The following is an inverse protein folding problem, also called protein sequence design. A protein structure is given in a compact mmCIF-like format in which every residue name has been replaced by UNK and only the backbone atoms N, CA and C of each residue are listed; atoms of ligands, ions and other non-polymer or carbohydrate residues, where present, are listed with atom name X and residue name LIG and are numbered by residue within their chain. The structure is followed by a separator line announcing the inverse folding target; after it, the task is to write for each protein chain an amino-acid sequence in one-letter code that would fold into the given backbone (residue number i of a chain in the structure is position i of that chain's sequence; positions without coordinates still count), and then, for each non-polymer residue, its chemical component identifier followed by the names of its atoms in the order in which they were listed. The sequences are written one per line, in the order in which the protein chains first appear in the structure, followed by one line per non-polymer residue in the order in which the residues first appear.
data_IF_764612673809
#
_entry.id   IF_764612673809
#
_cell.length_a   1.000
_cell.length_b   1.000
_cell.length_c   1.000
_cell.angle_alpha   90.00
_cell.angle_beta   90.00
_cell.angle_gamma   90.00
#
_symmetry.space_group_name_H-M   'P 1'
#
loop_
_entity.id
_entity.type
_entity.pdbx_description
1 polymer ?
#
# COMPACT_ATOMS: atom_id res chain seq x y z
N UNK A 1 -1.63 -9.94 6.76
CA UNK A 1 -1.00 -10.82 6.16
C UNK A 1 -1.10 -9.61 4.93
N UNK A 2 0.62 -9.67 4.10
CA UNK A 2 0.83 -8.45 3.44
C UNK A 2 -0.34 -8.34 1.77
N UNK A 3 -1.06 -10.06 1.67
CA UNK A 3 -1.74 -9.94 0.37
C UNK A 3 -3.24 -10.91 0.90
N UNK A 4 -3.93 -10.70 1.32
CA UNK A 4 -5.22 -10.90 2.34
C UNK A 4 -5.55 -12.34 2.02
N UNK A 5 -5.50 -13.25 2.46
CA UNK A 5 -6.32 -14.50 2.55
C UNK A 5 -6.68 -15.36 4.03
N UNK A 6 -7.61 -15.92 4.26
CA UNK A 6 -9.03 -15.75 3.07
C UNK A 6 -9.74 -14.51 3.55
N UNK A 7 -10.52 -14.17 2.22
CA UNK A 7 -11.13 -13.28 2.56
C UNK A 7 -12.88 -13.29 2.89
N UNK A 8 -12.85 -12.25 3.57
CA UNK A 8 -14.10 -12.66 4.08
C UNK A 8 -15.71 -12.56 2.70
N UNK A 9 -16.98 -14.07 3.67
CA UNK A 9 -17.40 -14.79 2.77
C UNK A 9 -18.44 -13.90 1.51
N UNK A 10 -18.63 -12.62 2.38
CA UNK A 10 -19.47 -11.35 1.61
C UNK A 10 -18.93 -11.11 0.20
N UNK A 11 -17.36 -10.76 0.27
CA UNK A 11 -16.91 -10.30 -1.18
C UNK A 11 -16.74 -11.62 -2.10
N UNK A 12 -16.64 -12.95 -1.89
CA UNK A 12 -17.14 -13.94 -2.95
C UNK A 12 -18.91 -13.95 -3.54
N UNK A 13 -19.15 -13.69 -2.46
CA UNK A 13 -20.54 -13.81 -3.07
C UNK A 13 -21.67 -12.48 -3.52
N UNK A 14 -20.76 -11.15 -3.29
CA UNK A 14 -20.82 -9.99 -4.27
C UNK A 14 -20.51 -9.88 -5.61
N UNK A 15 -18.88 -10.90 -5.43
CA UNK A 15 -18.86 -10.93 -7.03
C UNK A 15 -19.77 -11.91 -7.42
N UNK A 16 -20.27 -13.07 -7.12
CA UNK A 16 -20.55 -14.10 -7.96
C UNK A 16 -21.86 -13.30 -8.41
N UNK A 17 -22.70 -12.48 -7.49
CA UNK A 17 -23.87 -12.74 -7.79
C UNK A 17 -23.91 -10.99 -8.95
N UNK A 18 -23.06 -9.99 -8.87
CA UNK A 18 -23.01 -9.18 -9.74
C UNK A 18 -22.50 -9.90 -10.68
N UNK A 19 -21.52 -11.32 -11.01
CA UNK A 19 -21.14 -11.41 -12.56
C UNK A 19 -22.53 -12.00 -12.88
N UNK A 20 -23.23 -12.50 -12.36
CA UNK A 20 -24.65 -13.81 -13.02
C UNK A 20 -25.72 -12.42 -13.23
N UNK A 21 -25.91 -11.40 -12.20
CA UNK A 21 -27.24 -10.66 -12.62
C UNK A 21 -26.72 -9.08 -13.57
N UNK A 22 -25.82 -8.16 -13.08
CA UNK A 22 -25.78 -7.07 -13.07
C UNK A 22 -23.86 -6.75 -13.61
N UNK A 23 -23.33 -7.53 -14.51
CA UNK A 23 -22.12 -7.25 -14.31
C UNK A 23 -22.48 -6.67 -16.28
N UNK A 24 -23.08 -5.54 -16.14
CA UNK A 24 -23.29 -4.53 -17.54
C UNK A 24 -22.05 -3.47 -16.97
N UNK A 25 -21.97 -2.39 -18.70
CA UNK A 25 -21.19 -1.13 -18.28
C UNK A 25 -21.84 0.18 -17.90
N UNK A 26 -21.01 0.10 -16.76
CA UNK A 26 -21.77 1.47 -16.35
C UNK A 26 -21.72 2.43 -16.93
N UNK A 27 -22.25 4.05 -16.56
CA UNK A 27 -22.73 4.63 -17.75
C UNK A 27 -22.57 5.09 -19.15
N UNK A 28 -22.88 3.88 -19.94
CA UNK A 28 -22.78 3.82 -21.39
C UNK A 28 -24.69 2.97 -21.09
N UNK A 29 -25.65 3.44 -20.66
CA UNK A 29 -27.10 3.42 -20.90
C UNK A 29 -28.23 3.62 -19.87
N UNK A 30 -29.24 4.35 -20.47
CA UNK A 30 -30.13 4.55 -19.57
C UNK A 30 -31.02 3.65 -18.87
N UNK A 31 -30.52 2.17 -18.85
CA UNK A 31 -31.59 0.94 -18.43
C UNK A 31 -31.06 0.91 -16.92
N UNK A 32 -31.90 0.01 -16.37
CA UNK A 32 -31.78 -0.43 -15.08
C UNK A 32 -30.41 -0.78 -14.18
N UNK A 33 -30.04 -1.63 -14.58
CA UNK A 33 -28.94 -2.10 -14.92
C UNK A 33 -27.76 -1.55 -14.63
N UNK A 34 -27.70 -0.73 -16.16
CA UNK A 34 -26.57 0.25 -15.83
C UNK A 34 -26.44 1.59 -14.87
N UNK A 35 -27.64 1.81 -14.44
CA UNK A 35 -27.37 2.78 -13.44
C UNK A 35 -27.36 2.43 -11.80
N UNK A 36 -27.35 1.28 -11.87
CA UNK A 36 -27.61 -0.02 -10.81
C UNK A 36 -25.17 -0.07 -10.32
N UNK A 37 -25.35 -0.21 -11.79
CA UNK A 37 -23.58 -0.58 -11.93
C UNK A 37 -22.82 1.05 -11.25
N UNK A 38 -23.26 2.14 -12.25
CA UNK A 38 -23.13 3.75 -12.09
C UNK A 38 -23.07 3.38 -10.22
N UNK A 39 -24.24 3.37 -9.28
CA UNK A 39 -24.86 3.61 -8.13
C UNK A 39 -23.44 2.78 -6.89
N UNK A 40 -23.27 1.54 -7.50
CA UNK A 40 -22.29 0.71 -6.93
C UNK A 40 -21.11 1.17 -7.12
N UNK A 41 -20.62 1.91 -8.11
CA UNK A 41 -19.09 2.52 -8.28
C UNK A 41 -18.83 3.66 -7.24
N UNK A 42 -19.99 4.79 -7.41
CA UNK A 42 -20.08 5.87 -6.64
C UNK A 42 -20.15 5.42 -5.36
N UNK A 43 -21.25 4.78 -4.84
CA UNK A 43 -21.05 4.40 -3.61
C UNK A 43 -19.80 3.54 -2.87
N UNK A 44 -19.22 2.83 -3.84
CA UNK A 44 -17.51 2.28 -3.60
C UNK A 44 -16.98 3.53 -3.19
N UNK A 45 -16.58 4.74 -4.09
CA UNK A 45 -15.84 5.44 -4.21
C UNK A 45 -15.96 6.38 -2.75
N UNK A 46 -17.63 6.77 -2.60
CA UNK A 46 -17.74 7.04 -1.11
C UNK A 46 -17.06 6.78 0.30
N UNK A 47 -17.35 4.83 0.42
CA UNK A 47 -17.36 4.54 1.53
C UNK A 47 -15.29 4.67 1.48
N UNK A 48 -14.67 4.77 0.48
CA UNK A 48 -13.35 4.74 0.25
C UNK A 48 -13.17 6.14 0.86
N UNK A 49 -13.84 7.37 0.52
CA UNK A 49 -13.21 8.51 1.15
C UNK A 49 -13.37 8.06 2.82
N UNK A 50 -14.84 8.11 3.09
CA UNK A 50 -15.05 7.79 4.13
C UNK A 50 -13.91 7.29 4.97
N UNK A 51 -13.81 5.74 4.86
CA UNK A 51 -12.17 5.37 5.65
C UNK A 51 -11.39 5.77 5.30
N UNK A 52 -10.81 7.19 4.49
CA UNK A 52 -9.27 7.55 4.71
C UNK A 52 -9.82 9.08 5.29
N UNK A 53 -10.89 9.08 5.48
CA UNK A 53 -11.20 10.84 5.93
C UNK A 53 -10.98 11.80 5.36
N UNK A 54 -10.94 11.72 4.17
CA UNK A 54 -10.82 12.39 2.78
C UNK A 54 -11.71 13.56 2.51
N UNK A 55 -11.80 14.84 2.09
CA UNK A 55 -12.52 15.46 1.40
C UNK A 55 -13.53 15.13 0.88
N UNK A 56 -15.19 16.18 1.12
CA UNK A 56 -16.13 15.80 -0.04
C UNK A 56 -15.58 16.11 -1.44
N UNK A 57 -14.62 17.21 -1.91
CA UNK A 57 -14.37 17.53 -2.87
C UNK A 57 -13.42 16.48 -2.89
N UNK A 58 -12.05 15.47 -2.70
CA UNK A 58 -11.41 14.38 -3.44
C UNK A 58 -12.29 13.69 -4.18
N UNK A 59 -11.18 13.30 -4.96
CA UNK A 59 -11.96 12.28 -6.33
C UNK A 59 -10.91 10.77 -6.04
N UNK A 60 -11.76 9.97 -6.15
CA UNK A 60 -11.05 8.68 -6.02
C UNK A 60 -10.94 7.99 -7.22
N UNK A 61 -9.65 7.67 -8.01
CA UNK A 61 -9.68 7.09 -9.42
C UNK A 61 -9.44 5.40 -9.23
N UNK A 62 -10.38 4.89 -9.98
CA UNK A 62 -9.77 3.27 -9.90
C UNK A 62 -9.14 3.04 -11.05
N UNK A 63 -8.37 1.81 -10.67
CA UNK A 63 -7.30 1.32 -11.49
C UNK A 63 -7.35 -0.59 -11.34
N UNK A 64 -6.89 -1.26 -12.04
CA UNK A 64 -6.42 -2.68 -11.72
C UNK A 64 -5.51 -3.17 -10.66
N UNK A 65 -4.79 -2.18 -10.68
CA UNK A 65 -4.15 -2.35 -9.10
C UNK A 65 -3.35 -0.99 -8.79
N UNK A 66 -2.63 -1.24 -7.27
CA UNK A 66 -2.10 0.00 -7.01
C UNK A 66 -0.66 0.37 -7.87
N UNK A 67 0.05 -0.63 -8.81
CA UNK A 67 1.00 -0.19 -9.51
C UNK A 67 0.73 0.53 -10.52
N UNK A 68 -0.49 0.35 -10.70
CA UNK A 68 -0.71 0.93 -11.98
C UNK A 68 -1.94 2.47 -11.63
N UNK A 69 -2.24 2.64 -10.11
CA UNK A 69 -2.25 3.95 -9.75
C UNK A 69 -0.86 5.14 -9.67
N UNK A 70 0.16 4.29 -8.93
CA UNK A 70 1.13 5.22 -8.78
C UNK A 70 2.11 5.52 -10.49
N UNK A 71 1.70 4.32 -11.65
CA UNK A 71 1.75 4.59 -12.99
C UNK A 71 0.68 6.14 -13.71
N UNK A 72 0.05 6.22 -13.04
CA UNK A 72 -1.38 7.36 -13.34
C UNK A 72 -0.74 8.40 -12.84
N UNK A 73 -0.20 8.65 -11.25
CA UNK A 73 -0.07 9.48 -10.89
C UNK A 73 1.12 10.33 -11.05
N UNK A 74 2.12 9.72 -11.10
CA UNK A 74 3.84 9.89 -11.23
C UNK A 74 3.95 9.78 -12.79
N UNK A 75 2.98 8.94 -13.54
CA UNK A 75 3.58 9.60 -15.35
C UNK A 75 2.47 10.91 -15.70
N UNK A 76 1.35 11.31 -14.89
CA UNK A 76 0.58 12.07 -14.98
C UNK A 76 1.19 13.63 -14.51
N UNK A 77 2.51 13.75 -13.56
CA UNK A 77 3.25 15.12 -13.62
C UNK A 77 3.49 15.38 -14.01
N UNK A 78 3.93 16.80 -14.10
CA UNK A 78 5.50 17.59 -15.12
C UNK A 78 6.38 17.39 -14.38
N UNK A 79 7.39 16.80 -15.20
CA UNK A 79 8.93 16.76 -14.74
C UNK A 79 9.71 17.47 -15.58
N UNK A 80 10.82 17.91 -14.41
CA UNK A 80 11.41 19.26 -15.10
C UNK A 80 13.17 18.46 -14.27
N UNK A 81 14.27 18.57 -15.19
CA UNK A 81 15.31 18.21 -14.37
C UNK A 81 15.95 18.62 -13.15
N UNK A 82 14.96 19.68 -12.62
CA UNK A 82 15.67 20.89 -11.74
C UNK A 82 14.31 20.50 -10.86
N UNK A 83 14.00 19.21 -10.62
CA UNK A 83 13.06 18.69 -9.87
C UNK A 83 13.79 17.97 -8.74
N UNK A 84 13.69 17.95 -7.29
CA UNK A 84 13.89 17.42 -6.22
C UNK A 84 13.23 16.69 -5.37
N UNK A 85 13.41 14.79 -5.76
CA UNK A 85 11.96 13.78 -5.43
C UNK A 85 12.90 13.33 -4.43
N UNK A 86 12.50 13.25 -3.20
CA UNK A 86 12.27 12.89 -1.80
C UNK A 86 11.56 11.50 -2.15
N UNK A 87 11.96 10.23 -1.50
CA UNK A 87 11.30 8.70 -1.03
C UNK A 87 11.85 8.14 0.07
N UNK A 88 10.99 7.64 0.78
CA UNK A 88 11.55 6.66 1.85
C UNK A 88 12.12 5.92 1.49
N UNK A 89 12.89 4.98 2.53
CA UNK A 89 13.42 4.04 2.43
C UNK A 89 12.87 2.57 2.03
N UNK A 90 11.39 2.63 2.82
CA UNK A 90 10.66 1.60 2.47
C UNK A 90 9.67 1.50 1.36
N UNK A 91 10.25 2.21 0.18
CA UNK A 91 9.16 2.53 -0.94
C UNK A 91 9.60 0.93 -1.78
N UNK A 92 8.02 0.73 -1.65
CA UNK A 92 8.09 -0.83 -3.07
C UNK A 92 8.48 -0.10 -4.58
N UNK A 93 8.42 -1.22 -5.05
CA UNK A 93 9.22 -1.29 -6.83
C UNK A 93 8.02 -0.90 -7.61
N UNK A 94 6.32 -0.62 -7.09
CA UNK A 94 5.43 -0.28 -7.96
C UNK A 94 5.54 1.39 -7.77
N UNK A 95 6.00 2.23 -7.21
CA UNK A 95 6.49 3.36 -6.91
C UNK A 95 8.52 3.68 -7.23
N UNK A 96 9.09 3.10 -6.61
CA UNK A 96 10.74 3.37 -7.38
C UNK A 96 10.93 2.99 -8.84
N UNK A 97 10.58 2.08 -9.22
CA UNK A 97 10.60 1.81 -10.58
C UNK A 97 10.15 2.96 -11.78
N UNK A 98 8.57 3.38 -11.36
CA UNK A 98 8.49 4.11 -11.96
C UNK A 98 9.13 5.89 -11.69
N UNK A 99 9.12 5.82 -11.01
CA UNK A 99 10.60 7.03 -10.44
C UNK A 99 11.55 6.65 -11.02
N UNK A 100 12.28 5.71 -10.98
CA UNK A 100 13.48 5.69 -11.94
C UNK A 100 13.25 5.51 -13.50
N UNK A 101 12.05 5.03 -13.76
CA UNK A 101 11.87 5.48 -15.49
C UNK A 101 11.84 6.62 -15.64
N UNK A 102 11.29 7.93 -14.80
CA UNK A 102 11.26 9.42 -15.22
C UNK A 102 12.42 10.06 -14.78
N UNK A 103 13.31 9.48 -14.14
CA UNK A 103 14.58 10.23 -13.72
C UNK A 103 15.50 10.19 -14.67
N UNK A 104 15.88 8.71 -15.42
CA UNK A 104 16.41 8.50 -16.56
C UNK A 104 15.90 9.33 -17.81
N UNK A 105 14.20 9.82 -17.94
CA UNK A 105 14.02 10.40 -19.12
C UNK A 105 14.54 12.28 -18.72
N UNK A 106 14.07 12.70 -17.69
CA UNK A 106 13.78 13.88 -17.34
C UNK A 106 15.33 14.44 -16.92
N UNK A 107 16.10 14.07 -15.85
CA UNK A 107 17.28 13.98 -14.86
C UNK A 107 17.26 14.51 -14.17
N UNK A 108 16.47 14.36 -13.26
CA UNK A 108 15.71 15.00 -11.58
C UNK A 108 16.32 14.40 -10.51
N UNK A 109 16.80 15.22 -9.57
CA UNK A 109 17.36 14.31 -8.55
C UNK A 109 16.59 13.42 -7.43
N UNK A 110 16.93 12.22 -7.38
CA UNK A 110 15.88 11.52 -6.02
C UNK A 110 16.80 11.43 -4.93
N UNK A 111 16.68 11.47 -3.97
CA UNK A 111 17.24 11.62 -2.38
C UNK A 111 16.48 10.55 -1.62
N UNK A 112 16.66 10.03 -1.02
CA UNK A 112 16.30 9.10 0.15
C UNK A 112 16.09 10.22 1.63
N UNK A 113 14.98 10.39 2.05
CA UNK A 113 14.55 10.70 3.61
C UNK A 113 15.55 9.92 4.33
N UNK A 114 16.19 10.81 5.46
CA UNK A 114 16.61 10.21 6.82
C UNK A 114 16.26 9.06 7.59
N UNK A 115 17.00 8.09 7.82
CA UNK A 115 16.79 7.53 8.38
C UNK A 115 17.41 7.24 9.81
N UNK A 116 16.90 6.85 10.56
CA UNK A 116 17.85 6.35 11.96
C UNK A 116 18.41 4.81 11.54
N UNK A 117 19.62 4.36 11.67
CA UNK A 117 19.62 2.80 11.04
C UNK A 117 19.60 2.07 12.69
N UNK A 118 19.69 2.58 14.02
CA UNK A 118 19.59 2.06 14.87
C UNK A 118 18.07 1.63 15.11
N UNK A 119 17.11 2.77 14.81
CA UNK A 119 15.84 2.36 15.19
C UNK A 119 14.60 1.86 14.26
N UNK A 120 15.48 1.49 12.88
CA UNK A 120 14.84 1.49 11.77
C UNK A 120 13.76 2.77 11.64
N UNK A 121 13.79 3.92 11.45
CA UNK A 121 12.62 4.57 11.83
C UNK A 121 12.87 6.11 11.19
N UNK A 122 11.97 7.00 10.49
CA UNK A 122 12.16 8.14 9.98
C UNK A 122 13.03 8.97 10.91
N UNK A 123 14.03 10.25 11.05
CA UNK A 123 14.41 10.76 11.72
C UNK A 123 14.08 12.25 10.77
N UNK A 124 12.65 12.72 11.53
CA UNK A 124 11.93 13.69 11.35
C UNK A 124 13.18 14.91 11.15
N UNK A 125 14.02 15.16 12.54
CA UNK A 125 14.53 16.04 12.79
C UNK A 125 15.57 16.47 11.27
N UNK A 126 16.43 15.63 10.91
CA UNK A 126 17.42 15.85 9.92
C UNK A 126 16.35 15.27 8.03
N UNK A 127 15.06 14.58 8.39
CA UNK A 127 13.73 15.12 7.37
C UNK A 127 14.27 16.74 6.47
N UNK A 128 13.91 17.63 8.00
CA UNK A 128 13.41 18.86 7.91
C UNK A 128 14.48 19.56 7.41
N UNK A 129 16.08 19.27 7.68
CA UNK A 129 17.29 19.96 7.41
C UNK A 129 17.47 19.74 6.39
N UNK A 130 17.46 18.53 5.25
CA UNK A 130 17.45 17.81 4.00
C UNK A 130 16.40 18.89 3.33
N UNK A 131 15.23 19.00 3.74
CA UNK A 131 14.68 20.28 3.20
C UNK A 131 14.72 21.38 2.90
N UNK A 132 15.73 21.74 4.26
CA UNK A 132 16.21 23.23 3.88
C UNK A 132 17.19 23.47 2.85
N UNK A 133 17.98 22.29 2.75
CA UNK A 133 19.14 22.43 1.96
C UNK A 133 18.95 22.03 0.62
N UNK A 134 17.76 20.93 -0.01
CA UNK A 134 17.43 21.14 -1.14
C UNK A 134 15.85 21.04 -1.15
N UNK A 135 15.17 21.98 -1.66
CA UNK A 135 13.57 22.45 -1.53
C UNK A 135 12.84 21.32 -1.97
N UNK A 136 12.52 20.26 -1.67
CA UNK A 136 11.61 19.03 -1.68
C UNK A 136 10.40 19.57 -2.97
N UNK A 137 10.54 18.97 -4.50
CA UNK A 137 9.13 19.27 -4.89
C UNK A 137 8.47 18.16 -5.19
N UNK A 138 8.76 17.23 -5.08
CA UNK A 138 7.86 15.65 -5.11
C UNK A 138 8.77 15.13 -3.81
N UNK A 139 7.20 14.62 -3.25
CA UNK A 139 8.08 13.41 -2.15
C UNK A 139 7.03 12.53 -1.54
N UNK A 140 7.49 11.16 -1.61
CA UNK A 140 6.69 9.83 -2.09
C UNK A 140 7.28 8.91 -0.81
N UNK A 141 6.38 8.61 -0.23
CA UNK A 141 6.61 7.72 0.47
C UNK A 141 5.58 6.41 1.28
N UNK A 142 5.80 5.24 1.65
CA UNK A 142 4.67 4.47 2.01
C UNK A 142 4.27 5.04 3.32
N UNK A 143 2.86 4.28 3.69
CA UNK A 143 2.49 4.50 5.04
C UNK A 143 2.55 3.39 6.27
N UNK A 144 2.75 2.32 5.66
CA UNK A 144 3.50 1.09 6.34
C UNK A 144 4.35 0.82 5.47
N UNK A 145 5.47 0.26 6.15
CA UNK A 145 6.80 -0.63 5.58
C UNK A 145 5.95 -1.97 5.32
N UNK A 146 6.11 -2.64 4.20
CA UNK A 146 5.58 -3.84 3.93
C UNK A 146 6.58 -4.93 4.24
N UNK A 147 7.89 -4.65 5.01
CA UNK A 147 9.06 -5.56 5.07
C UNK A 147 8.95 -4.94 7.01
N UNK A 148 9.52 -4.03 7.71
CA UNK A 148 9.56 -3.96 8.98
C UNK A 148 8.03 -3.66 9.55
N UNK A 149 6.55 -3.56 9.12
CA UNK A 149 5.54 -3.20 9.30
C UNK A 149 5.77 -1.45 10.23
N UNK A 150 6.87 -0.92 10.23
CA UNK A 150 6.55 0.03 10.73
C UNK A 150 5.33 1.27 9.80
N UNK A 151 4.98 1.90 11.03
CA UNK A 151 3.83 3.00 10.63
C UNK A 151 4.93 4.00 10.11
N UNK A 152 4.58 4.59 8.99
CA UNK A 152 5.55 6.32 9.15
C UNK A 152 4.86 7.10 9.15
N UNK A 153 5.55 8.56 9.63
CA UNK A 153 5.11 9.58 10.48
C UNK A 153 4.57 10.34 8.87
N UNK A 154 3.55 9.93 8.15
CA UNK A 154 3.11 10.80 6.91
C UNK A 154 2.61 11.61 7.34
N UNK A 155 2.37 12.31 8.03
CA UNK A 155 1.61 13.90 8.45
C UNK A 155 2.59 14.43 8.67
N UNK A 156 3.85 14.24 9.70
CA UNK A 156 4.92 15.16 9.78
C UNK A 156 6.04 15.65 8.45
N UNK A 157 5.80 14.66 7.94
CA UNK A 157 6.55 14.62 6.60
C UNK A 157 6.14 15.27 5.83
N UNK A 158 5.01 14.97 5.41
CA UNK A 158 3.67 16.11 4.92
C UNK A 158 3.58 17.35 4.98
N UNK A 159 3.39 17.77 6.21
CA UNK A 159 3.50 19.08 7.31
C UNK A 159 4.93 19.97 6.30
N UNK A 160 6.00 19.27 6.67
CA UNK A 160 6.96 19.66 6.47
C UNK A 160 7.29 19.94 4.88
N UNK A 161 6.84 19.17 3.99
CA UNK A 161 7.55 19.10 2.60
C UNK A 161 6.43 20.43 1.89
N UNK A 162 5.23 20.60 2.91
CA UNK A 162 4.18 21.11 2.23
C UNK A 162 4.48 22.89 2.14
N UNK A 163 5.36 23.19 3.07
CA UNK A 163 6.04 24.76 3.76
C UNK A 163 6.90 24.76 2.30
N UNK A 164 7.37 24.19 1.60
CA UNK A 164 7.94 24.38 0.06
C UNK A 164 7.32 24.00 -1.04
N UNK A 165 5.86 23.79 -1.13
CA UNK A 165 4.95 23.56 -2.10
C UNK A 165 5.14 22.62 -2.50
N UNK A 166 5.79 21.10 -2.20
CA UNK A 166 5.51 19.84 -2.56
C UNK A 166 4.52 19.02 -2.98
N UNK A 167 4.55 18.34 -4.16
CA UNK A 167 3.32 17.16 -4.23
C UNK A 167 3.87 15.88 -3.31
N UNK A 168 3.15 15.83 -2.49
CA UNK A 168 3.18 14.30 -1.50
C UNK A 168 2.43 13.76 -2.17
N UNK A 169 2.99 12.39 -2.27
CA UNK A 169 2.30 11.03 -2.88
C UNK A 169 2.59 9.94 -1.63
N UNK A 170 1.18 9.26 -1.21
CA UNK A 170 1.76 8.30 -0.29
C UNK A 170 1.14 6.61 -0.39
N UNK A 171 1.60 5.72 -0.73
CA UNK A 171 1.34 4.59 -0.99
C UNK A 171 1.03 3.77 0.13
N UNK A 172 -0.38 4.03 0.59
CA UNK A 172 -1.28 3.38 1.50
C UNK A 172 -1.84 1.82 1.63
N UNK A 173 -1.44 0.83 0.42
CA UNK A 173 -1.79 -0.04 0.11
C UNK A 173 -1.74 -1.32 1.34
N UNK A 174 -0.62 -1.03 2.58
CA UNK A 174 -0.34 -1.66 3.44
C UNK A 174 -1.14 -0.89 4.87
N UNK A 175 -1.70 0.20 4.97
CA UNK A 175 -2.55 0.74 5.59
C UNK A 175 -3.83 1.22 5.69
N UNK A 176 -4.58 1.91 4.56
CA UNK A 176 -5.67 1.55 4.23
C UNK A 176 -6.81 0.82 4.87
N UNK A 177 -7.55 0.72 5.78
CA UNK A 177 -8.38 0.32 6.35
C UNK A 177 -8.04 -0.67 7.06
N UNK A 178 -6.81 -0.21 7.61
CA UNK A 178 -6.03 -0.76 9.29
C UNK A 178 -5.39 0.06 10.03
N UNK A 179 -4.91 1.55 9.38
CA UNK A 179 -4.22 1.98 10.31
C UNK A 179 -5.15 3.46 9.91
N UNK A 180 -6.09 3.99 10.65
CA UNK A 180 -5.96 5.32 10.69
C UNK A 180 -5.56 6.62 10.05
N UNK A 181 -6.18 6.94 8.98
CA UNK A 181 -5.51 8.44 8.42
C UNK A 181 -7.07 9.20 8.14
N UNK A 182 -6.72 10.25 8.11
CA UNK A 182 -7.34 11.75 7.62
C UNK A 182 -6.98 12.76 6.47
N UNK A 183 -7.20 12.04 5.65
CA UNK A 183 -6.74 13.18 4.48
C UNK A 183 -6.63 14.03 4.15
N UNK A 184 -7.97 14.89 4.85
CA UNK A 184 -8.08 15.67 4.22
C UNK A 184 -7.43 17.36 5.28
N UNK A 185 -6.80 17.00 6.35
CA UNK A 185 -5.96 17.24 7.52
C UNK A 185 -4.39 17.12 7.52
N UNK A 186 -4.12 16.40 6.46
CA UNK A 186 -2.73 15.93 6.45
C UNK A 186 -1.78 16.28 5.34
N UNK A 187 -2.29 17.11 4.28
CA UNK A 187 -1.47 18.04 3.73
C UNK A 187 -1.00 16.95 2.10
N UNK A 188 -1.60 15.61 2.11
CA UNK A 188 -1.35 14.67 1.09
C UNK A 188 -2.07 14.75 0.25
N UNK A 189 -1.21 14.98 -1.30
CA UNK A 189 -2.10 14.80 -2.53
C UNK A 189 -2.77 13.60 -3.06
N UNK A 190 -2.01 12.42 -2.93
CA UNK A 190 -2.38 11.44 -3.71
C UNK A 190 -2.20 10.29 -2.40
N UNK A 191 -3.23 9.19 -1.93
CA UNK A 191 -2.88 8.28 -1.12
C UNK A 191 -3.45 7.06 -1.95
N UNK A 192 -2.86 6.16 -2.54
CA UNK A 192 -2.91 5.08 -3.12
C UNK A 192 -3.07 4.26 -2.11
N UNK A 193 -3.67 2.99 -3.22
CA UNK A 193 -4.81 1.59 -2.20
C UNK A 193 -4.93 0.43 -3.53
N UNK A 194 -4.42 -0.18 -2.52
CA UNK A 194 -4.95 -2.14 -3.24
C UNK A 194 -5.77 -2.80 -2.38
N UNK A 195 -6.52 -3.05 -3.44
CA UNK A 195 -8.15 -3.31 -3.06
C UNK A 195 -8.01 -4.83 -2.04
N UNK A 196 -6.68 -5.79 -2.79
CA UNK A 196 -7.03 -7.16 -2.16
C UNK A 196 -5.45 -6.93 -0.89
N UNK A 197 -5.34 -6.11 -0.16
CA UNK A 197 -4.63 -6.06 0.87
C UNK A 197 -5.23 -5.57 2.02
N UNK A 198 -5.14 -4.99 2.85
CA UNK A 198 -5.43 -4.60 4.02
C UNK A 198 -7.18 -4.05 3.74
N UNK A 199 -7.67 -4.28 2.75
CA UNK A 199 -9.28 -4.14 2.57
C UNK A 199 -10.16 -5.47 2.11
N UNK A 200 -9.12 -6.19 2.21
CA UNK A 200 -9.39 -7.17 2.38
C UNK A 200 -10.93 -7.56 0.56
N UNK A 201 -10.39 -6.86 -0.14
CA UNK A 201 -11.37 -7.09 -1.17
C UNK A 201 -10.40 -7.79 -2.31
N UNK A 202 -10.99 -8.22 -3.75
CA UNK A 202 -10.56 -9.10 -4.30
C UNK A 202 -9.41 -8.13 -5.36
N UNK A 203 -8.66 -9.00 -5.85
CA UNK A 203 -7.42 -8.63 -7.22
C UNK A 203 -8.29 -7.94 -7.94
N UNK A 204 -7.43 -6.98 -9.17
CA UNK A 204 -8.06 -6.43 -10.17
C UNK A 204 -8.52 -5.34 -9.99
N UNK A 205 -8.84 -4.56 -8.77
CA UNK A 205 -8.88 -3.33 -8.37
C UNK A 205 -8.25 -2.61 -7.30
N UNK A 206 -8.24 -1.44 -7.18
CA UNK A 206 -7.17 0.05 -6.42
C UNK A 206 -7.56 0.78 -7.03
N UNK A 207 -6.84 1.69 -6.61
CA UNK A 207 -6.66 3.14 -7.06
C UNK A 207 -6.04 3.93 -6.13
N UNK A 208 -6.24 5.41 -6.57
CA UNK A 208 -5.88 6.37 -5.57
C UNK A 208 -6.89 7.39 -5.08
N UNK A 209 -6.99 8.46 -3.96
CA UNK A 209 -7.54 9.05 -3.92
C UNK A 209 -6.28 10.57 -3.80
N UNK A 210 -7.17 11.26 -4.66
CA UNK A 210 -6.88 12.88 -4.87
C UNK A 210 -7.37 13.66 -3.93
N UNK A 211 -6.66 14.40 -3.08
CA UNK A 211 -7.21 15.07 -1.94
C UNK A 211 -6.69 16.94 -2.13
N UNK A 212 -5.82 16.89 -3.72
CA UNK A 212 -5.28 18.42 -3.81
C UNK A 212 -5.87 18.73 -5.53
N UNK A 213 -5.75 20.07 -5.92
CA UNK A 213 -6.26 20.74 -6.74
C UNK A 213 -5.18 20.35 -7.93
N UNK A 214 -4.35 19.21 -7.70
CA UNK A 214 -3.12 18.85 -8.85
C UNK A 214 -4.01 18.19 -10.01
N UNK A 215 -3.66 19.12 -11.13
CA UNK A 215 -3.87 18.48 -12.56
C UNK A 215 -3.24 17.14 -12.95
N UNK A 216 -3.08 16.33 -12.91
CA UNK A 216 -2.30 15.04 -13.43
C UNK A 216 -3.32 14.80 -15.06
N UNK A 217 -1.93 14.76 -16.27
CA UNK A 217 -1.89 14.55 -17.47
C UNK A 217 -2.54 12.77 -17.49
N UNK A 218 -3.54 12.95 -18.62
CA UNK A 218 -3.79 11.45 -18.78
C UNK A 218 -2.72 10.66 -19.32
N UNK A 219 -2.25 9.54 -18.22
CA UNK A 219 -1.42 8.25 -18.76
C UNK A 219 -1.63 7.67 -19.36
N UNK A 220 -2.94 6.94 -19.84
CA UNK A 220 -3.64 6.27 -20.52
C UNK A 220 -4.70 6.97 -21.25
N UNK A 221 -5.06 7.37 -22.36
CA UNK A 221 -6.10 7.73 -23.17
C UNK A 221 -7.03 6.84 -23.93
N UNK A 222 -8.43 7.03 -24.22
CA UNK A 222 -9.15 5.44 -24.52
C UNK A 222 -10.78 6.39 -24.34
N UNK A 223 -11.73 5.22 -24.60
CA UNK A 223 -13.09 5.68 -24.83
C UNK A 223 -13.80 5.72 -22.68
N UNK A 224 -14.26 6.52 -22.46
CA UNK A 224 -14.46 6.70 -21.06
C UNK A 224 -16.07 6.68 -21.37
N UNK A 225 -16.71 6.33 -22.23
CA UNK A 225 -18.36 6.21 -22.07
C UNK A 225 -19.54 7.22 -21.87
N UNK A 226 -18.47 8.52 -22.13
CA UNK A 226 -19.12 9.56 -22.18
C UNK A 226 -18.13 10.66 -23.47
N UNK A 227 -19.49 11.42 -23.92
CA UNK A 227 -19.02 12.42 -25.15
C UNK A 227 -18.36 11.98 -26.18
N UNK A 228 -19.04 10.83 -27.00
CA UNK A 228 -18.54 10.06 -28.25
C UNK A 228 -17.87 10.77 -29.13
N UNK A 229 -18.92 12.11 -29.11
CA UNK A 229 -17.50 12.78 -30.83
C UNK A 229 -16.78 13.57 -30.34
N UNK A 230 -15.92 13.60 -29.08
CA UNK A 230 -15.09 14.39 -28.66
C UNK A 230 -14.13 13.43 -28.75
N UNK A 231 -12.77 13.60 -29.26
CA UNK A 231 -11.73 13.55 -29.88
C UNK A 231 -10.68 13.31 -28.57
N UNK A 232 -11.01 14.51 -27.58
CA UNK A 232 -9.96 14.70 -26.50
C UNK A 232 -10.66 13.85 -25.54
N UNK A 233 -9.52 13.81 -23.83
CA UNK A 233 -10.01 13.34 -22.77
C UNK A 233 -11.01 13.40 -21.96
N UNK A 234 -12.06 13.52 -21.24
CA UNK A 234 -13.29 13.86 -20.75
C UNK A 234 -12.00 15.21 -19.68
N UNK A 235 -12.10 16.83 -19.52
CA UNK A 235 -11.99 16.90 -18.61
C UNK A 235 -11.79 17.23 -17.12
N UNK A 236 -12.68 16.32 -16.72
CA UNK A 236 -12.77 16.33 -15.25
C UNK A 236 -12.45 14.87 -15.01
N UNK A 237 -12.36 14.76 -13.47
CA UNK A 237 -11.97 13.45 -12.78
C UNK A 237 -13.20 13.07 -12.01
N UNK A 238 -13.02 11.81 -12.14
CA UNK A 238 -12.24 11.03 -12.34
C UNK A 238 -12.06 10.44 -13.91
N UNK A 239 -12.79 10.72 -15.01
CA UNK A 239 -13.00 10.06 -15.98
C UNK A 239 -11.97 10.36 -17.07
N UNK A 240 -11.02 11.56 -16.40
CA UNK A 240 -9.54 12.46 -17.48
C UNK A 240 -8.58 11.07 -17.53
N UNK A 241 -9.02 9.95 -16.17
CA UNK A 241 -7.55 9.10 -15.50
C UNK A 241 -8.30 7.59 -15.76
N UNK A 242 -9.41 7.34 -15.75
CA UNK A 242 -10.11 6.01 -16.24
C UNK A 242 -10.72 5.83 -17.57
N UNK A 243 -10.15 5.51 -18.48
CA UNK A 243 -10.10 4.54 -19.38
C UNK A 243 -10.57 3.57 -20.01
N UNK A 244 -11.72 2.99 -20.39
CA UNK A 244 -12.47 1.98 -20.59
C UNK A 244 -13.20 1.46 -20.00
N UNK A 245 -13.49 0.37 -19.63
CA UNK A 245 -14.75 -0.35 -19.02
C UNK A 245 -14.30 -0.44 -17.82
N UNK A 246 -15.06 -0.10 -16.29
CA UNK A 246 -13.98 -0.58 -15.37
C UNK A 246 -14.63 -1.96 -14.75
N UNK A 247 -13.78 -2.56 -13.94
CA UNK A 247 -14.00 -4.24 -13.52
C UNK A 247 -15.42 -4.30 -12.35
N UNK A 248 -16.25 -4.23 -12.63
CA UNK A 248 -17.45 -4.08 -12.31
C UNK A 248 -17.64 -4.97 -11.01
N UNK A 249 -16.90 -6.51 -11.50
CA UNK A 249 -17.10 -7.32 -10.59
C UNK A 249 -16.29 -7.71 -9.60
N UNK A 250 -14.93 -6.86 -9.49
CA UNK A 250 -14.13 -7.02 -8.61
C UNK A 250 -14.18 -5.76 -7.76
N UNK A 251 -15.11 -4.37 -8.09
CA UNK A 251 -15.48 -3.05 -7.32
C UNK A 251 -16.77 -3.34 -6.60
N UNK A 252 -17.46 -4.50 -7.14
CA UNK A 252 -18.61 -5.28 -6.15
C UNK A 252 -17.98 -6.15 -4.75
N UNK A 253 -17.13 -6.63 -5.11
CA UNK A 253 -16.13 -7.74 -4.08
C UNK A 253 -15.20 -6.42 -3.40
N UNK A 254 -14.99 -5.36 -4.07
CA UNK A 254 -14.07 -4.21 -3.12
C UNK A 254 -15.28 -3.71 -2.23
N UNK A 255 -16.53 -3.43 -2.64
CA UNK A 255 -17.66 -2.54 -1.73
C UNK A 255 -17.76 -3.35 -0.56
N UNK A 256 -18.51 -4.72 -0.62
CA UNK A 256 -18.84 -5.19 -0.07
C UNK A 256 -17.53 -5.64 1.18
N UNK A 257 -16.18 -6.05 1.04
CA UNK A 257 -15.09 -5.77 1.48
C UNK A 257 -15.17 -4.74 2.85
N UNK A 258 -15.84 -3.37 2.17
CA UNK A 258 -15.49 -2.12 2.71
C UNK A 258 -16.66 -1.98 3.93
N UNK A 259 -17.77 -2.73 3.33
CA UNK A 259 -18.89 -2.63 4.53
C UNK A 259 -18.83 -3.68 5.36
N UNK A 260 -17.94 -4.84 5.24
CA UNK A 260 -17.63 -6.01 6.43
C UNK A 260 -16.44 -5.17 7.30
N UNK A 261 -15.37 -4.48 6.80
CA UNK A 261 -15.14 -3.56 7.68
C UNK A 261 -15.08 -3.27 8.36
N UNK A 262 -14.13 -3.98 9.54
CA UNK A 262 -14.28 -4.08 11.23
C UNK A 262 -13.69 -2.11 11.71
N UNK A 263 -14.25 -2.35 13.18
CA UNK A 263 -13.06 -1.22 13.71
C UNK A 263 -11.63 -1.03 13.82
N UNK A 264 -11.15 -0.29 12.77
CA UNK A 264 -9.89 -0.13 12.62
C UNK A 264 -8.99 -0.49 13.33
N UNK A 265 -9.18 0.27 14.52
CA UNK A 265 -8.40 0.56 15.90
C UNK A 265 -8.20 -0.58 16.50
N UNK A 266 -9.21 -1.72 16.58
CA UNK A 266 -9.91 -2.87 17.19
C UNK A 266 -8.37 -4.07 16.18
N UNK A 267 -8.66 -3.92 14.99
CA UNK A 267 -8.11 -4.81 14.56
C UNK A 267 -6.48 -4.56 14.18
N UNK A 268 -6.22 -3.27 14.12
CA UNK A 268 -4.54 -2.71 14.50
C UNK A 268 -4.02 -3.40 15.75
N UNK A 269 -4.55 -3.03 16.77
CA UNK A 269 -4.91 -3.73 18.37
C UNK A 269 -4.67 -4.91 18.20
N UNK A 270 -5.62 -5.70 17.79
CA UNK A 270 -5.13 -7.23 17.41
C UNK A 270 -4.13 -7.52 16.71
N UNK A 271 -3.87 -7.39 15.70
CA UNK A 271 -2.97 -7.43 15.02
C UNK A 271 -1.59 -7.21 15.48
N UNK A 272 -1.47 -6.06 16.32
CA UNK A 272 -0.01 -5.90 17.67
C UNK A 272 -0.01 -7.17 18.18
N UNK A 273 -0.75 -7.37 19.02
CA UNK A 273 -0.88 -8.31 19.90
C UNK A 273 -0.37 -9.63 19.58
N UNK A 274 -0.63 -9.97 18.18
CA UNK A 274 -0.48 -11.13 18.37
C UNK A 274 1.19 -11.01 17.55
N UNK A 275 1.82 -10.05 17.31
CA UNK A 275 2.56 -9.67 16.26
C UNK A 275 3.84 -9.78 18.04
N UNK A 276 3.45 -8.62 18.92
CA UNK A 276 4.20 -8.75 19.69
C UNK A 276 4.38 -10.18 20.59
N UNK A 277 3.41 -10.87 20.84
CA UNK A 277 3.49 -12.21 21.20
C UNK A 277 4.38 -13.27 20.09
N UNK A 278 4.46 -13.10 18.94
CA UNK A 278 5.20 -13.83 18.23
C UNK A 278 6.88 -13.69 18.14
N UNK A 279 7.19 -11.58 18.86
CA UNK A 279 8.25 -11.30 18.54
C UNK A 279 9.00 -11.72 19.83
N UNK A 280 8.23 -11.69 20.96
CA UNK A 280 8.78 -11.64 22.23
C UNK A 280 9.33 -13.47 22.06
N UNK A 281 8.77 -14.52 21.10
CA UNK A 281 9.17 -15.73 21.35
C UNK A 281 10.62 -15.73 20.13
N UNK A 282 10.20 -15.03 19.44
CA UNK A 282 11.28 -14.81 17.97
C UNK A 282 12.45 -14.69 19.20
N UNK A 283 12.60 -13.93 19.92
CA UNK A 283 13.61 -13.16 20.73
C UNK A 283 14.74 -13.93 21.66
N UNK A 284 13.65 -15.21 21.65
CA UNK A 284 14.27 -16.41 22.88
C UNK A 284 14.92 -17.45 21.77
N UNK A 285 14.87 -17.73 20.36
CA UNK A 285 15.52 -18.58 20.14
C UNK A 285 17.21 -18.21 19.38
N UNK A 286 17.72 -18.53 19.47
CA UNK A 286 19.01 -18.56 19.43
C UNK A 286 19.41 -18.34 18.39
N UNK A 287 19.95 -17.19 17.25
CA UNK A 287 20.39 -17.04 16.14
C UNK A 287 18.96 -16.12 15.08
N UNK A 288 18.41 -16.25 15.56
CA UNK A 288 17.06 -15.45 14.68
C UNK A 288 17.17 -13.80 15.20
N UNK A 289 17.37 -12.90 14.22
CA UNK A 289 17.49 -11.61 14.09
C UNK A 289 16.09 -11.14 13.83
N UNK A 290 15.76 -10.33 14.34
CA UNK A 290 14.87 -9.34 14.18
C UNK A 290 14.89 -8.01 13.50
N UNK A 291 13.98 -7.40 12.26
CA UNK A 291 13.99 -6.16 12.16
C UNK A 291 12.51 -5.42 12.24
N UNK A 292 12.94 -4.51 13.20
CA UNK A 292 11.83 -3.88 13.99
C UNK A 292 11.94 -2.61 14.08
N UNK A 293 11.00 -1.18 14.17
CA UNK A 293 11.26 -0.37 14.50
C UNK A 293 10.89 -0.80 16.10
N UNK A 294 11.82 -0.01 16.94
CA UNK A 294 11.92 0.42 18.53
C UNK A 294 10.52 0.61 19.01
N UNK A 295 9.61 1.54 18.80
CA UNK A 295 8.28 2.18 18.91
C UNK A 295 7.61 1.24 18.35
N UNK A 296 7.03 0.44 20.08
CA UNK A 296 6.12 -0.60 19.36
C UNK A 296 4.95 -0.29 18.66
N UNK A 297 3.98 0.86 19.10
CA UNK A 297 2.81 1.56 18.73
C UNK A 297 3.17 2.29 17.29
N UNK A 298 4.20 2.24 16.73
CA UNK A 298 4.72 2.44 14.93
C UNK A 298 4.50 0.52 14.14
N UNK A 299 4.04 -0.39 15.46
CA UNK A 299 4.19 -1.71 14.65
C UNK A 299 2.75 -1.97 13.97
N UNK A 300 3.01 -2.66 13.22
CA UNK A 300 1.24 -3.33 12.70
C UNK A 300 1.74 -4.81 12.72
N UNK A 301 0.88 -5.95 12.47
CA UNK A 301 0.75 -7.11 12.19
C UNK A 301 1.95 -8.09 10.84
N UNK A 302 2.84 -7.01 10.71
CA UNK A 302 3.95 -7.38 9.63
C UNK A 302 5.32 -7.63 10.68
N UNK A 303 5.98 -9.39 10.51
CA UNK A 303 6.98 -9.12 11.61
C UNK A 303 8.25 -9.88 10.76
N UNK A 304 9.18 -9.65 10.44
CA UNK A 304 10.51 -9.57 9.44
C UNK A 304 11.73 -10.28 10.34
N UNK A 305 12.11 -11.35 9.68
CA UNK A 305 13.54 -12.11 10.67
C UNK A 305 14.41 -12.50 9.79
N UNK A 306 15.37 -12.89 10.22
CA UNK A 306 16.71 -13.85 9.17
C UNK A 306 16.75 -15.19 10.73
N UNK A 307 16.79 -16.14 10.33
CA UNK A 307 17.86 -16.82 11.21
C UNK A 307 19.64 -17.14 10.60
N UNK A 308 19.73 -17.11 11.83
CA UNK A 308 21.60 -17.36 11.38
C UNK A 308 22.09 -19.19 10.74
N UNK A 309 23.13 -18.62 9.35
CA UNK A 309 23.12 -20.16 8.82
C UNK A 309 22.38 -20.15 7.86
N UNK A 310 21.28 -19.69 7.94
CA UNK A 310 20.03 -19.86 6.35
C UNK A 310 19.81 -18.93 5.65
N UNK A 311 19.61 -18.80 4.45
CA UNK A 311 18.68 -18.51 3.64
C UNK A 311 17.61 -18.17 4.03
N UNK A 312 17.06 -16.80 3.51
CA UNK A 312 15.29 -16.96 3.78
C UNK A 312 14.88 -17.66 2.85
N UNK A 313 15.28 -17.90 1.81
CA UNK A 313 14.67 -18.47 0.46
C UNK A 313 14.60 -20.35 0.85
N UNK A 314 15.66 -20.71 1.81
CA UNK A 314 16.02 -22.06 2.37
C UNK A 314 14.51 -22.47 3.16
N UNK A 315 14.73 -21.30 4.33
CA UNK A 315 13.74 -20.99 5.25
C UNK A 315 12.15 -21.10 4.80
N UNK A 316 11.95 -20.72 4.02
CA UNK A 316 10.87 -20.50 3.55
C UNK A 316 10.29 -21.89 3.01
N UNK A 317 11.39 -22.54 2.21
CA UNK A 317 10.90 -23.85 1.56
C UNK A 317 10.74 -24.72 2.89
N UNK A 318 11.87 -25.12 4.18
CA UNK A 318 11.41 -25.89 5.11
C UNK A 318 10.29 -25.73 6.05
N UNK A 319 9.73 -24.51 6.03
CA UNK A 319 8.44 -23.85 6.51
C UNK A 319 7.53 -24.60 5.74
N UNK A 320 7.37 -24.62 4.48
CA UNK A 320 6.60 -25.10 3.67
C UNK A 320 6.20 -26.60 3.18
N UNK A 321 7.20 -26.99 3.02
CA UNK A 321 7.65 -28.54 3.13
C UNK A 321 7.22 -29.61 4.57
N UNK A 322 7.86 -28.89 5.38
CA UNK A 322 7.79 -29.62 6.38
C UNK A 322 6.63 -29.14 7.72
N UNK A 323 6.62 -27.98 7.45
CA UNK A 323 5.40 -27.55 8.50
C UNK A 323 3.58 -26.88 7.65
N UNK A 324 3.88 -27.19 6.42
CA UNK A 324 2.77 -26.33 5.64
C UNK A 324 2.73 -25.15 6.23
N UNK A 325 3.62 -23.57 6.50
CA UNK A 325 3.84 -22.54 6.69
C UNK A 325 4.32 -21.82 5.63
N UNK A 326 3.10 -20.88 4.58
CA UNK A 326 3.75 -20.00 3.72
C UNK A 326 3.82 -18.78 4.44
N UNK A 327 4.74 -18.56 3.98
CA UNK A 327 5.95 -17.08 4.56
C UNK A 327 6.44 -16.44 3.31
N UNK A 328 6.61 -15.04 3.01
CA UNK A 328 7.34 -14.29 1.74
C UNK A 328 8.64 -14.38 2.43
N UNK A 329 9.11 -14.82 1.50
CA UNK A 329 10.87 -14.70 1.49
C UNK A 329 11.58 -13.51 0.55
N UNK A 330 12.88 -13.21 1.16
CA UNK A 330 13.72 -12.35 0.15
C UNK A 330 13.48 -10.62 0.19
N UNK A 331 13.82 -10.09 -0.61
CA UNK A 331 13.68 -8.70 -0.71
C UNK A 331 12.61 -7.89 -0.64
N UNK A 332 11.31 -8.67 -0.25
CA UNK A 332 9.32 -8.27 -0.43
C UNK A 332 9.72 -7.19 -1.42
N UNK A 333 10.18 -6.80 -2.79
CA UNK A 333 9.88 -6.02 -3.35
C UNK A 333 10.45 -4.25 -3.34
N UNK A 334 11.24 -4.01 -1.78
CA UNK A 334 11.49 -3.19 -1.56
C UNK A 334 13.32 -2.77 -1.77
N UNK A 335 13.63 -2.02 -2.70
CA UNK A 335 14.97 -2.01 -3.14
C UNK A 335 15.83 -1.49 -1.97
N UNK A 336 15.51 -0.33 -1.34
CA UNK A 336 16.54 0.59 -0.65
C UNK A 336 16.38 0.04 1.23
N UNK A 337 15.28 -0.81 1.67
CA UNK A 337 15.56 -0.81 2.93
C UNK A 337 16.69 -1.82 3.09
N UNK A 338 16.92 -3.07 2.37
CA UNK A 338 18.21 -3.91 2.71
C UNK A 338 19.23 -3.46 3.09
N UNK A 339 20.07 -2.40 2.51
CA UNK A 339 21.13 -2.01 3.07
C UNK A 339 21.35 -1.68 4.37
N UNK A 340 20.26 -0.86 5.10
CA UNK A 340 19.99 -0.84 6.34
C UNK A 340 19.88 -2.15 7.54
N UNK A 341 18.92 -2.49 6.54
CA UNK A 341 18.76 -4.07 7.69
C UNK A 341 19.90 -4.95 7.47
N UNK A 342 20.87 -4.74 6.44
CA UNK A 342 21.96 -5.75 6.15
C UNK A 342 21.65 -7.16 6.26
N UNK A 343 20.90 -7.80 5.48
CA UNK A 343 20.25 -8.85 5.69
C UNK A 343 20.71 -9.50 4.26
N UNK A 344 21.54 -8.84 3.44
CA UNK A 344 22.24 -9.47 2.30
C UNK A 344 22.74 -11.09 1.72
N UNK A 345 23.48 -11.29 3.10
CA UNK A 345 24.26 -12.71 3.60
C UNK A 345 22.84 -13.95 3.77
N UNK A 346 21.83 -13.22 4.29
CA UNK A 346 20.48 -14.48 4.79
C UNK A 346 19.72 -14.23 2.90
N UNK A 347 19.97 -13.62 2.03
CA UNK A 347 19.13 -13.53 0.36
C UNK A 347 17.74 -12.25 1.07
N UNK A 348 18.33 -11.61 1.78
CA UNK A 348 16.84 -11.11 2.46
C UNK A 348 16.29 -10.97 3.85
N UNK A 349 14.82 -11.30 3.78
CA UNK A 349 14.62 -11.63 5.38
C UNK A 349 13.35 -12.43 5.12
N UNK A 350 12.95 -13.37 6.11
CA UNK A 350 11.63 -14.06 6.46
C UNK A 350 10.76 -13.02 6.83
N UNK A 351 9.50 -12.83 6.22
CA UNK A 351 8.68 -12.20 6.51
C UNK A 351 6.98 -13.08 7.03
N UNK A 352 6.76 -12.73 8.20
CA UNK A 352 5.10 -13.10 8.59
C UNK A 352 4.44 -11.72 8.10
N UNK A 353 2.61 -12.39 7.70
CA UNK A 353 2.09 -11.38 7.85
C UNK A 353 0.82 -11.55 8.89
N UNK A 354 0.53 -11.16 10.01
CA UNK A 354 -0.74 -11.51 11.11
C UNK A 354 -2.03 -10.56 10.39
N UNK A 355 -3.09 -11.00 10.33
CA UNK A 355 -4.41 -10.20 10.06
C UNK A 355 -5.53 -10.57 10.46
N UNK A 356 -6.91 -10.17 10.35
CA UNK A 356 -7.67 -10.15 10.47
C UNK A 356 -8.50 -11.59 11.42
N UNK A 357 -7.51 -12.76 10.51
CA UNK A 357 -8.05 -14.18 10.23
C UNK A 357 -7.10 -15.59 11.00
N UNK A 358 -5.72 -14.26 11.43
CA UNK A 358 -4.92 -15.72 12.35
C UNK A 358 -5.57 -15.39 13.45
N UNK A 359 -5.44 -16.87 14.13
CA UNK A 359 -5.41 -17.35 15.38
C UNK A 359 -3.77 -17.51 15.62
N UNK A 360 -4.11 -17.80 17.51
CA UNK A 360 -3.00 -17.88 18.07
C UNK A 360 -2.49 -19.16 17.72
N UNK A 361 -2.85 -19.85 17.60
CA UNK A 361 -2.31 -21.72 17.52
C UNK A 361 -1.66 -21.83 16.41
N UNK A 362 -2.35 -20.77 14.86
CA UNK A 362 -1.15 -20.57 13.89
C UNK A 362 0.29 -20.58 14.50
N UNK A 363 0.44 -19.22 15.00
CA UNK A 363 1.51 -18.46 15.53
C UNK A 363 2.32 -19.52 16.66
N UNK A 364 1.88 -20.65 17.29
CA UNK A 364 2.26 -21.19 17.96
C UNK A 364 3.19 -22.61 17.23
N UNK A 365 2.63 -22.98 16.19
CA UNK A 365 3.05 -23.79 15.45
C UNK A 365 4.24 -23.16 14.41
N UNK A 366 3.93 -21.93 14.08
CA UNK A 366 5.32 -21.18 13.45
C UNK A 366 6.49 -21.23 14.19
N UNK A 367 6.12 -21.01 15.95
CA UNK A 367 7.08 -20.84 16.54
C UNK A 367 8.28 -21.60 16.91
N UNK A 368 7.28 -23.16 17.25
CA UNK A 368 8.04 -24.11 17.17
C UNK A 368 8.34 -24.55 15.81
N UNK A 369 8.48 -24.22 14.47
CA UNK A 369 8.94 -24.83 13.36
C UNK A 369 10.33 -23.96 13.32
N UNK A 370 10.63 -22.49 13.42
CA UNK A 370 11.44 -21.67 13.71
C UNK A 370 12.11 -22.13 14.87
N UNK A 371 12.10 -22.67 16.41
CA UNK A 371 12.95 -22.73 17.20
C UNK A 371 13.51 -24.24 16.38
N UNK A 372 13.17 -25.43 16.11
CA UNK A 372 13.63 -26.32 15.65
C UNK A 372 14.60 -26.18 14.36
N UNK A 373 14.17 -25.15 13.09
CA UNK A 373 15.35 -25.07 12.15
C UNK A 373 16.11 -24.43 12.80
N UNK A 374 15.87 -23.46 13.62
CA UNK A 374 17.18 -22.39 14.25
C UNK A 374 18.17 -23.65 15.22
N UNK A 375 17.73 -24.80 15.59
CA UNK A 375 18.40 -25.83 16.36
C UNK A 375 19.35 -26.47 15.50
N UNK A 376 18.97 -26.62 14.67
CA UNK A 376 19.63 -27.79 13.48
C UNK A 376 18.78 -29.09 13.12
#
# INVERSE_FOLDING_TARGET
AATTFPKPECVYQAMDEIARTGAVNAGRGSYALARQASGLIESTRKQIKELAGADDVAEVVFTASATLACNVILGGLEWKQTDIVYVSPFEHNAMMRVLYHYQKQYGFKIIELALNRESLELDLSQIRFQFTREHPTVVVMSHVSNVTGYILPINEVAESAKQYGAVVAVDGSQALGLVPVKLKESGIDFYVFAGHKTLYGPFGVGGFISEGDISLKPFLVGGTGSDSLNLDMPGQMPGILEPGSPNIVAIAGLHAALEACCDMERQLSQERKFAEYLIEKLKRIDGVLLYLPWDEMKRTGIVSFSIEGYRADEVGMLLDEDYHIAVRTGYQCVPLIHKYLKDEKYGGVIRVGIGRFTKQSELEILINAIEEIAEG
#
